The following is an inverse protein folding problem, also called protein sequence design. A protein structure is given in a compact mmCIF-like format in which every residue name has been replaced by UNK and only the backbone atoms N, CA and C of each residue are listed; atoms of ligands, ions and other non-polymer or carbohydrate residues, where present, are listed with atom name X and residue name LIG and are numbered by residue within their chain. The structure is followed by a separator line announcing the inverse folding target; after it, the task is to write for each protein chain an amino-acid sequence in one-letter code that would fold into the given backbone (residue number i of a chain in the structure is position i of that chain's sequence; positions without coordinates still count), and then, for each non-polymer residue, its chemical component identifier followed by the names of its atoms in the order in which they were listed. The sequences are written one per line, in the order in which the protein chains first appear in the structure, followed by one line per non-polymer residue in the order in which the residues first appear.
data_IF_921320690306
#
_entry.id   IF_921320690306
#
_cell.length_a   1.000
_cell.length_b   1.000
_cell.length_c   1.000
_cell.angle_alpha   90.00
_cell.angle_beta   90.00
_cell.angle_gamma   90.00
#
_symmetry.space_group_name_H-M   'P 1'
#
loop_
_entity.id
_entity.type
_entity.pdbx_description
1 polymer ?
#
# COMPACT_ATOMS: atom_id res chain seq x y z
N UNK A 1 27.05 75.05 -13.60
CA UNK A 1 26.29 75.00 -13.13
C UNK A 1 25.96 73.72 -13.44
N UNK A 2 25.19 73.32 -12.15
CA UNK A 2 24.24 72.07 -11.53
C UNK A 2 24.45 70.56 -12.89
N UNK A 3 25.36 69.96 -12.29
CA UNK A 3 24.79 68.58 -10.65
C UNK A 3 22.90 68.14 -11.53
N UNK A 4 23.50 66.45 -11.82
CA UNK A 4 22.74 65.50 -10.78
C UNK A 4 23.35 64.33 -11.14
N UNK A 5 23.86 63.19 -10.56
CA UNK A 5 24.10 62.60 -10.72
C UNK A 5 22.74 61.50 -10.25
N UNK A 6 22.11 60.21 -10.60
CA UNK A 6 21.80 59.25 -9.60
C UNK A 6 22.06 58.03 -10.25
N UNK A 7 22.32 56.64 -9.38
CA UNK A 7 22.40 56.15 -8.16
C UNK A 7 22.70 54.77 -8.11
N UNK A 8 23.77 54.03 -7.46
CA UNK A 8 23.81 52.79 -7.24
C UNK A 8 23.00 52.90 -5.62
N UNK A 9 22.15 51.19 -5.77
CA UNK A 9 20.85 51.13 -4.83
C UNK A 9 20.61 49.94 -5.59
N UNK A 10 21.48 48.96 -4.47
CA UNK A 10 20.96 48.05 -3.76
C UNK A 10 20.42 47.14 -3.75
N UNK A 11 20.98 45.76 -3.67
CA UNK A 11 20.35 44.52 -3.26
C UNK A 11 19.20 43.99 -2.49
N UNK A 12 18.14 43.85 -3.29
CA UNK A 12 17.02 43.82 -1.71
C UNK A 12 16.63 42.48 -2.46
N UNK A 13 16.50 41.32 -1.08
CA UNK A 13 16.10 40.03 -0.95
C UNK A 13 14.46 39.96 -1.26
N UNK A 14 14.45 38.92 -2.46
CA UNK A 14 13.03 38.34 -3.20
C UNK A 14 13.04 37.05 -2.02
N UNK A 15 11.85 36.73 -1.41
CA UNK A 15 11.91 35.90 -0.85
C UNK A 15 11.25 34.72 -1.20
N UNK A 16 12.24 33.74 -0.50
CA UNK A 16 11.94 31.87 -0.56
C UNK A 16 10.45 32.03 0.00
N UNK A 17 10.08 31.52 -1.33
CA UNK A 17 8.69 31.30 -1.23
C UNK A 17 8.61 29.53 -1.11
N UNK A 18 8.53 29.09 -0.29
CA UNK A 18 8.12 27.87 0.77
C UNK A 18 7.25 27.23 -0.29
N UNK A 19 7.12 26.52 -1.38
CA UNK A 19 6.25 25.98 -1.93
C UNK A 19 5.50 24.90 -1.01
N UNK A 20 4.54 25.09 -0.23
CA UNK A 20 3.80 24.88 0.28
C UNK A 20 3.02 23.60 -0.74
N UNK A 21 3.72 22.25 -0.23
CA UNK A 21 3.16 21.33 -0.88
C UNK A 21 1.68 20.80 -0.34
N UNK A 22 0.50 20.97 -1.31
CA UNK A 22 -0.36 20.87 -0.64
C UNK A 22 -0.89 19.36 -0.52
N UNK A 23 -1.67 18.70 -0.35
CA UNK A 23 -1.67 17.54 0.17
C UNK A 23 -2.21 16.76 -1.18
N UNK A 24 -1.53 16.14 -1.85
CA UNK A 24 -2.27 15.66 -3.05
C UNK A 24 -3.51 14.33 -2.34
N UNK A 25 -4.57 15.47 -2.73
CA UNK A 25 -6.03 14.42 -2.79
C UNK A 25 -5.81 13.37 -3.81
N UNK A 26 -5.44 12.10 -2.83
CA UNK A 26 -5.85 11.11 -3.89
C UNK A 26 -7.18 11.12 -4.55
N UNK A 27 -7.36 11.55 -5.57
CA UNK A 27 -8.92 10.65 -6.27
C UNK A 27 -9.17 9.29 -6.04
N UNK A 28 -9.98 9.20 -5.45
CA UNK A 28 -10.82 7.50 -5.31
C UNK A 28 -11.49 7.41 -6.45
N UNK A 29 -11.12 7.64 -7.86
CA UNK A 29 -11.61 8.04 -9.05
C UNK A 29 -12.43 6.55 -9.59
N UNK A 30 -12.31 5.36 -8.97
CA UNK A 30 -12.50 4.06 -9.54
C UNK A 30 -14.03 3.47 -8.85
N UNK A 31 -14.57 4.42 -7.85
CA UNK A 31 -15.93 3.79 -7.51
C UNK A 31 -16.71 5.39 -7.45
N UNK A 32 -17.20 6.49 -7.99
CA UNK A 32 -17.70 7.24 -7.63
C UNK A 32 -18.88 7.30 -6.89
N UNK A 33 -19.64 6.09 -6.81
CA UNK A 33 -20.58 5.98 -6.05
C UNK A 33 -20.36 4.72 -4.62
N UNK A 34 -19.06 4.53 -4.25
CA UNK A 34 -19.79 3.84 -2.91
C UNK A 34 -18.93 4.48 -2.04
N UNK A 35 -20.23 4.21 -0.97
CA UNK A 35 -19.80 5.09 0.65
C UNK A 35 -19.06 4.02 1.26
N UNK A 36 -18.00 4.25 2.03
CA UNK A 36 -17.54 2.93 3.18
C UNK A 36 -18.71 3.27 4.47
N UNK A 37 -18.65 2.11 4.75
CA UNK A 37 -19.86 1.32 5.85
C UNK A 37 -18.95 1.92 7.23
N UNK A 38 -20.47 2.81 8.46
CA UNK A 38 -20.19 3.27 9.35
C UNK A 38 -19.34 2.50 10.04
N UNK A 39 -18.50 2.78 10.97
CA UNK A 39 -17.53 2.15 12.00
C UNK A 39 -18.16 1.86 12.68
N UNK A 40 -17.71 0.63 13.56
CA UNK A 40 -18.39 -0.31 14.45
C UNK A 40 -17.43 -1.33 15.04
N UNK A 41 -17.64 -1.29 16.13
CA UNK A 41 -16.58 -2.00 16.88
C UNK A 41 -16.54 -3.63 16.72
N UNK A 42 -15.77 -4.40 16.59
CA UNK A 42 -16.12 -6.26 16.86
C UNK A 42 -16.78 -6.45 17.69
N UNK A 43 -16.74 -5.39 18.91
CA UNK A 43 -17.34 -5.87 20.22
C UNK A 43 -19.31 -5.54 20.38
N UNK A 44 -19.40 -4.35 19.27
CA UNK A 44 -20.55 -3.80 19.06
C UNK A 44 -21.21 -4.81 18.34
N UNK A 45 -20.42 -5.53 16.94
CA UNK A 45 -21.18 -6.25 16.17
C UNK A 45 -21.34 -7.92 17.05
N UNK A 46 -20.64 -8.16 17.88
CA UNK A 46 -21.08 -9.36 18.22
C UNK A 46 -22.04 -9.28 19.20
N UNK A 47 -22.07 -8.27 19.57
CA UNK A 47 -23.16 -7.64 21.13
C UNK A 47 -24.64 -7.66 20.16
N UNK A 48 -24.58 -6.95 18.67
CA UNK A 48 -25.70 -7.15 18.21
C UNK A 48 -26.92 -8.01 18.25
N UNK A 49 -28.03 -7.96 18.21
CA UNK A 49 -28.80 -9.08 17.69
C UNK A 49 -28.69 -10.61 18.14
N UNK A 50 -27.62 -10.80 19.58
CA UNK A 50 -27.98 -11.51 20.29
C UNK A 50 -29.39 -12.87 20.52
N UNK A 51 -30.40 -12.20 20.44
CA UNK A 51 -31.72 -12.65 20.60
C UNK A 51 -31.98 -13.21 18.88
N UNK A 52 -30.94 -13.74 18.02
CA UNK A 52 -31.13 -14.20 16.77
C UNK A 52 -30.37 -15.31 16.36
N UNK A 53 -30.59 -16.91 17.21
CA UNK A 53 -29.47 -17.90 16.57
C UNK A 53 -29.28 -17.88 15.32
N UNK A 54 -29.41 -17.49 14.13
CA UNK A 54 -29.10 -17.55 12.92
C UNK A 54 -28.01 -16.08 12.77
N UNK A 55 -28.21 -15.63 12.97
CA UNK A 55 -27.02 -14.60 13.10
C UNK A 55 -25.95 -14.39 13.56
N UNK A 56 -25.94 -15.23 15.20
CA UNK A 56 -24.95 -15.64 15.83
C UNK A 56 -24.00 -16.85 15.08
N UNK A 57 -24.67 -17.75 14.23
CA UNK A 57 -24.18 -18.70 13.52
C UNK A 57 -23.41 -17.70 12.40
N UNK A 58 -23.77 -16.93 11.57
CA UNK A 58 -23.42 -15.98 10.54
C UNK A 58 -22.11 -15.32 11.29
N UNK A 59 -21.85 -14.46 12.23
CA UNK A 59 -21.01 -14.01 13.02
C UNK A 59 -20.09 -14.72 13.69
N UNK A 60 -20.75 -16.11 13.91
CA UNK A 60 -19.33 -17.08 14.20
C UNK A 60 -18.96 -17.20 13.20
N UNK A 61 -19.18 -18.14 12.11
CA UNK A 61 -18.41 -18.13 10.73
C UNK A 61 -17.52 -17.14 10.04
N UNK A 62 -17.75 -15.76 10.00
CA UNK A 62 -17.30 -15.19 9.78
C UNK A 62 -16.02 -14.94 10.62
N UNK A 63 -16.10 -14.59 11.92
CA UNK A 63 -15.38 -13.86 12.75
C UNK A 63 -14.49 -14.46 13.54
N UNK A 64 -14.88 -16.22 13.55
CA UNK A 64 -14.38 -17.32 14.23
C UNK A 64 -14.10 -17.12 15.66
N UNK A 65 -12.75 -17.48 15.93
CA UNK A 65 -12.20 -17.14 17.27
C UNK A 65 -12.34 -15.54 17.63
N UNK A 66 -12.45 -14.60 16.85
CA UNK A 66 -12.69 -13.12 17.15
C UNK A 66 -13.96 -12.62 18.09
N UNK A 67 -14.96 -14.00 17.70
CA UNK A 67 -16.29 -13.66 18.54
C UNK A 67 -16.07 -14.00 20.12
N UNK A 68 -14.70 -14.76 20.43
CA UNK A 68 -14.50 -15.02 21.99
C UNK A 68 -13.79 -14.57 22.44
N UNK A 69 -12.42 -13.87 22.17
CA UNK A 69 -11.31 -13.41 22.49
C UNK A 69 -10.74 -12.14 21.34
N UNK A 70 -10.16 -11.18 22.10
CA UNK A 70 -9.41 -10.24 21.33
C UNK A 70 -8.32 -11.10 20.23
N UNK A 71 -8.20 -10.80 18.86
CA UNK A 71 -7.13 -11.33 18.62
C UNK A 71 -5.77 -10.78 18.06
N UNK A 72 -4.78 -10.63 18.66
CA UNK A 72 -3.58 -9.80 18.96
C UNK A 72 -2.60 -11.08 18.08
N UNK A 73 -1.33 -10.20 17.24
CA UNK A 73 -0.36 -11.10 16.90
C UNK A 73 0.32 -10.29 17.59
N UNK A 74 0.98 -8.86 17.32
CA UNK A 74 1.69 -8.17 17.64
C UNK A 74 1.24 -6.94 18.82
N UNK A 75 1.19 -7.02 19.87
CA UNK A 75 0.91 -6.76 21.11
C UNK A 75 1.42 -5.11 20.96
N UNK A 76 3.05 -4.91 20.87
CA UNK A 76 3.50 -3.65 20.27
C UNK A 76 3.39 -3.09 19.47
N UNK A 77 2.94 -3.75 18.40
CA UNK A 77 2.01 -2.59 16.94
C UNK A 77 0.96 -2.21 17.46
N UNK A 78 0.53 -1.19 17.00
CA UNK A 78 -0.29 -0.35 17.57
C UNK A 78 -1.56 -0.54 16.33
N UNK A 79 -1.02 -0.89 14.96
CA UNK A 79 -1.52 -1.16 13.40
C UNK A 79 -2.51 -2.23 13.63
N UNK A 80 -3.95 -2.03 13.14
CA UNK A 80 -4.57 -3.20 13.06
C UNK A 80 -4.47 -4.30 11.65
N UNK A 81 -3.93 -4.02 11.10
CA UNK A 81 -2.81 -4.54 9.82
C UNK A 81 -1.34 -4.49 10.11
N UNK A 82 -0.94 -6.01 9.92
CA UNK A 82 0.66 -5.91 9.58
C UNK A 82 1.28 -7.01 8.21
N UNK A 83 1.12 -5.55 7.79
CA UNK A 83 1.74 -6.39 6.31
C UNK A 83 3.30 -6.93 6.52
N UNK A 84 3.42 -8.29 6.36
CA UNK A 84 4.60 -9.32 6.37
C UNK A 84 5.87 -9.22 5.31
N UNK A 85 4.87 -9.38 4.23
CA UNK A 85 5.73 -9.73 2.66
C UNK A 85 4.78 -9.27 1.29
N UNK A 86 5.59 -9.13 0.57
CA UNK A 86 5.44 -8.34 -0.66
C UNK A 86 5.87 -9.73 -1.51
N UNK A 87 5.16 -10.66 -1.76
CA UNK A 87 5.87 -11.76 -2.96
C UNK A 87 5.40 -10.98 -4.24
N UNK A 88 6.91 -11.68 -5.40
CA UNK A 88 6.50 -11.48 -6.82
C UNK A 88 6.48 -13.32 -7.25
N UNK A 89 5.57 -14.02 -7.80
CA UNK A 89 4.89 -14.95 -8.22
C UNK A 89 4.98 -15.26 -9.42
N UNK A 90 6.16 -15.98 -9.99
CA UNK A 90 6.52 -16.40 -11.14
C UNK A 90 6.39 -17.86 -11.74
N UNK A 91 5.95 -17.76 -12.56
CA UNK A 91 5.86 -19.61 -12.42
C UNK A 91 6.90 -20.72 -13.10
N UNK A 92 7.56 -21.54 -12.75
CA UNK A 92 8.67 -22.34 -13.31
C UNK A 92 9.88 -21.81 -13.09
N UNK A 93 9.39 -20.46 -11.65
CA UNK A 93 11.04 -20.34 -10.77
C UNK A 93 10.57 -20.44 -8.85
N UNK A 94 11.18 -20.19 -8.08
CA UNK A 94 11.34 -19.52 -6.75
C UNK A 94 10.48 -18.25 -6.65
N UNK A 95 9.62 -18.06 -5.71
CA UNK A 95 9.29 -16.36 -5.53
C UNK A 95 10.15 -15.84 -4.95
N UNK A 96 10.13 -14.64 -5.67
CA UNK A 96 10.85 -13.37 -5.34
C UNK A 96 10.36 -12.62 -4.06
N UNK A 97 10.75 -12.68 -3.10
CA UNK A 97 10.01 -12.14 -1.68
C UNK A 97 11.13 -11.14 -1.21
N UNK A 98 10.22 -9.91 -1.24
CA UNK A 98 10.49 -8.72 -0.68
C UNK A 98 10.32 -9.07 1.56
N UNK A 99 10.63 -8.96 2.44
CA UNK A 99 10.36 -9.00 3.52
C UNK A 99 10.29 -7.76 4.54
N UNK A 100 8.95 -7.43 4.26
CA UNK A 100 8.68 -6.17 5.16
C UNK A 100 8.99 -5.96 6.31
N UNK A 101 9.23 -6.97 7.07
CA UNK A 101 9.53 -6.95 8.46
C UNK A 101 10.81 -6.15 8.70
N UNK A 102 12.06 -6.28 7.50
CA UNK A 102 13.41 -5.43 7.72
C UNK A 102 12.83 -4.06 8.07
N UNK A 103 14.26 -3.74 8.12
CA UNK A 103 14.03 -1.97 7.42
C UNK A 103 13.78 -1.63 6.11
N UNK A 104 12.89 -0.35 6.17
CA UNK A 104 12.60 -0.64 4.68
C UNK A 104 13.45 0.30 3.94
N UNK A 105 14.54 1.34 5.33
CA UNK A 105 15.35 1.64 4.35
C UNK A 105 16.24 1.17 3.87
N UNK A 106 17.15 -0.22 3.81
CA UNK A 106 17.32 -0.70 3.35
C UNK A 106 16.50 -1.64 2.21
N UNK A 107 15.35 -2.17 2.38
CA UNK A 107 14.43 -2.34 1.12
C UNK A 107 14.36 -1.37 0.08
N UNK A 108 14.58 -0.28 0.34
CA UNK A 108 14.36 0.44 -0.51
C UNK A 108 15.79 1.08 -1.40
N UNK A 109 16.90 0.38 -0.82
CA UNK A 109 18.06 0.65 -1.71
C UNK A 109 18.74 -0.57 -2.51
N UNK A 110 17.63 -1.85 -2.10
CA UNK A 110 17.66 -3.06 -3.18
C UNK A 110 17.32 -2.73 -4.38
N UNK A 111 17.57 -3.59 -5.20
CA UNK A 111 17.64 -3.79 -6.88
C UNK A 111 16.75 -4.97 -7.09
N UNK A 112 15.87 -5.04 -7.48
CA UNK A 112 15.19 -6.55 -7.82
C UNK A 112 15.72 -6.85 -9.52
N UNK A 113 15.99 -7.66 -9.60
CA UNK A 113 15.87 -8.02 -10.98
C UNK A 113 14.75 -8.97 -11.81
N UNK A 114 14.00 -8.12 -12.55
CA UNK A 114 12.91 -8.57 -13.16
C UNK A 114 12.84 -8.80 -14.41
N UNK A 115 12.79 -10.34 -15.18
CA UNK A 115 12.82 -10.35 -16.44
C UNK A 115 11.62 -9.86 -17.10
N UNK A 116 12.02 -9.45 -18.60
CA UNK A 116 10.70 -8.82 -19.41
C UNK A 116 10.42 -10.13 -20.13
N UNK A 117 8.90 -9.24 -20.15
CA UNK A 117 7.48 -10.50 -20.74
C UNK A 117 6.93 -11.49 -20.10
N UNK A 118 7.85 -11.66 -18.68
CA UNK A 118 7.44 -12.75 -18.47
C UNK A 118 5.74 -12.26 -17.53
N UNK A 119 5.11 -13.47 -16.87
CA UNK A 119 3.46 -13.27 -16.64
C UNK A 119 3.75 -13.20 -14.86
N UNK A 120 3.47 -12.44 -13.99
CA UNK A 120 3.82 -12.57 -12.61
C UNK A 120 2.29 -12.37 -12.10
N UNK A 121 2.25 -12.38 -10.80
CA UNK A 121 1.19 -12.10 -9.78
C UNK A 121 1.78 -11.73 -8.45
N UNK A 122 0.99 -10.65 -8.33
CA UNK A 122 1.85 -10.47 -6.49
C UNK A 122 1.12 -10.60 -5.09
N UNK A 123 1.55 -11.25 -4.57
CA UNK A 123 1.16 -11.87 -3.35
C UNK A 123 1.35 -11.06 -1.99
N UNK A 124 0.59 -10.81 -1.41
CA UNK A 124 0.60 -10.24 -0.42
C UNK A 124 0.37 -10.76 0.75
N UNK A 125 1.09 -10.63 2.21
CA UNK A 125 0.55 -11.60 3.14
C UNK A 125 0.72 -11.09 4.55
N UNK A 126 0.46 -10.91 5.04
CA UNK A 126 -0.93 -9.59 6.01
C UNK A 126 -1.41 -10.43 7.17
N UNK A 127 -1.16 -9.75 8.74
CA UNK A 127 -2.38 -10.59 10.05
C UNK A 127 -3.38 -8.87 9.96
N UNK A 128 -4.22 -9.46 10.19
CA UNK A 128 -5.28 -8.72 11.15
C UNK A 128 -6.01 -8.87 12.79
N UNK A 129 -5.33 -7.77 13.50
CA UNK A 129 -5.50 -7.68 14.85
C UNK A 129 -5.95 -6.60 14.94
N UNK A 130 -7.20 -6.99 16.33
CA UNK A 130 -7.93 -6.10 17.66
C UNK A 130 -9.37 -5.89 16.59
N UNK A 131 -9.43 -5.27 15.71
CA UNK A 131 -10.23 -4.48 14.93
C UNK A 131 -11.05 -5.38 13.56
N UNK A 132 -12.12 -5.04 12.93
CA UNK A 132 -12.46 -5.65 11.85
C UNK A 132 -11.92 -4.51 10.56
N UNK A 133 -11.28 -4.86 9.56
CA UNK A 133 -10.51 -3.83 8.48
C UNK A 133 -11.56 -3.80 7.20
N UNK A 134 -12.60 -2.96 6.85
CA UNK A 134 -13.14 -3.51 5.94
C UNK A 134 -12.18 -2.34 4.83
N UNK A 135 -12.38 -2.99 3.75
CA UNK A 135 -12.06 -2.01 2.05
C UNK A 135 -10.40 -1.96 2.42
N UNK A 136 -9.87 -2.91 2.84
CA UNK A 136 -8.31 -2.86 2.49
C UNK A 136 -7.94 -2.88 0.91
N UNK A 137 -7.01 -2.10 0.74
CA UNK A 137 -6.42 -1.66 -0.89
C UNK A 137 -4.97 -1.73 -0.64
N UNK A 138 -4.78 -1.57 -1.69
CA UNK A 138 -3.10 -2.30 -2.50
C UNK A 138 -2.85 -1.11 -2.74
N UNK A 139 -2.49 0.17 -2.88
CA UNK A 139 -2.00 1.30 -4.05
C UNK A 139 -0.34 1.12 -4.34
N UNK A 140 -0.30 0.98 -5.65
CA UNK A 140 0.61 0.79 -6.35
C UNK A 140 1.27 2.03 -7.21
N UNK A 141 2.24 3.03 -7.37
CA UNK A 141 2.80 3.72 -8.07
C UNK A 141 3.97 3.18 -8.80
N UNK A 142 4.42 3.44 -10.09
CA UNK A 142 5.59 3.23 -10.83
C UNK A 142 6.03 4.43 -10.94
N UNK A 143 7.10 4.39 -10.98
CA UNK A 143 8.24 5.81 -11.78
C UNK A 143 9.36 5.19 -12.50
N UNK A 144 9.89 5.51 -13.65
CA UNK A 144 10.97 5.38 -14.38
C UNK A 144 11.61 6.99 -14.63
N UNK A 145 12.99 6.99 -14.32
CA UNK A 145 13.49 8.45 -14.26
C UNK A 145 12.74 9.53 -13.26
N UNK A 146 11.90 9.07 -12.17
CA UNK A 146 10.95 10.13 -11.47
C UNK A 146 10.10 10.21 -12.21
N UNK A 147 9.50 10.43 -13.05
CA UNK A 147 8.33 10.46 -14.19
C UNK A 147 7.15 8.96 -13.34
N UNK A 148 5.89 9.38 -13.29
CA UNK A 148 5.07 8.05 -12.77
C UNK A 148 4.30 8.03 -14.43
N UNK A 149 4.80 6.38 -14.47
CA UNK A 149 4.40 5.72 -15.29
C UNK A 149 3.22 4.69 -15.28
N UNK A 150 3.10 4.46 -14.16
CA UNK A 150 1.96 3.53 -13.68
C UNK A 150 1.67 4.16 -12.37
N UNK A 151 0.10 3.58 -12.75
CA UNK A 151 -0.92 3.63 -10.75
C UNK A 151 -2.07 2.53 -11.31
N UNK A 152 -1.72 1.78 -9.78
CA UNK A 152 -3.12 0.69 -9.71
C UNK A 152 -3.49 0.79 -8.21
N UNK A 153 -4.74 0.33 -8.45
CA UNK A 153 -5.61 0.35 -7.26
C UNK A 153 -6.26 -1.01 -7.29
N UNK A 154 -5.74 -2.23 -5.99
CA UNK A 154 -6.20 -2.86 -5.95
C UNK A 154 -6.80 -3.40 -4.82
N UNK A 155 -8.03 -3.11 -5.19
CA UNK A 155 -9.20 -3.78 -3.78
C UNK A 155 -8.66 -5.53 -3.32
N UNK A 156 -8.25 -5.13 -2.05
CA UNK A 156 -7.94 -6.73 -1.10
C UNK A 156 -8.87 -7.34 -0.63
N UNK A 157 -10.08 -6.07 0.18
CA UNK A 157 -11.24 -6.82 0.74
C UNK A 157 -11.65 -6.09 2.09
N UNK A 158 -12.63 -7.04 2.58
CA UNK A 158 -12.67 -6.61 4.32
C UNK A 158 -12.15 -8.06 4.81
N UNK A 159 -11.50 -7.92 6.01
CA UNK A 159 -10.61 -9.19 6.91
C UNK A 159 -11.21 -8.81 8.90
N UNK A 160 -11.41 -9.85 9.10
CA UNK A 160 -12.02 -9.85 10.44
C UNK A 160 -10.50 -10.12 11.47
N UNK A 161 -9.96 -9.63 11.95
CA UNK A 161 -8.73 -10.18 13.32
C UNK A 161 -8.58 -11.66 13.47
N UNK A 162 -7.70 -12.43 12.87
CA UNK A 162 -7.32 -13.66 12.71
C UNK A 162 -5.91 -14.18 12.86
N UNK A 163 -5.47 -15.16 14.13
CA UNK A 163 -4.23 -15.52 14.11
C UNK A 163 -3.29 -16.09 13.30
N UNK A 164 -4.00 -16.37 11.83
CA UNK A 164 -3.41 -17.28 10.94
C UNK A 164 -3.01 -16.24 9.84
N UNK A 165 -1.78 -16.21 8.86
CA UNK A 165 -1.39 -15.08 8.05
C UNK A 165 -2.46 -15.48 6.99
N UNK A 166 -2.63 -14.11 6.40
CA UNK A 166 -4.32 -13.92 5.43
C UNK A 166 -3.08 -13.04 4.30
N UNK A 167 -3.61 -13.51 3.15
CA UNK A 167 -3.00 -13.79 1.66
C UNK A 167 -3.76 -13.16 0.41
N UNK A 168 -3.26 -12.03 -0.33
CA UNK A 168 -3.85 -11.50 -1.16
C UNK A 168 -3.09 -11.81 -2.46
N UNK A 169 -3.98 -12.38 -3.69
CA UNK A 169 -2.81 -12.50 -4.82
C UNK A 169 -3.73 -11.55 -5.71
N UNK A 170 -2.92 -10.95 -6.65
CA UNK A 170 -3.43 -10.21 -7.99
C UNK A 170 -3.81 -10.92 -9.07
N UNK A 171 -4.86 -10.27 -9.82
CA UNK A 171 -4.65 -10.76 -11.40
C UNK A 171 -3.09 -11.09 -11.71
N UNK A 172 -3.72 -11.70 -12.48
CA UNK A 172 -1.55 -12.10 -13.83
C UNK A 172 -1.85 -11.16 -14.20
N UNK A 173 -0.70 -10.45 -14.36
CA UNK A 173 0.01 -9.55 -15.31
C UNK A 173 1.05 -9.74 -16.05
N UNK A 174 1.49 -9.24 -17.36
CA UNK A 174 2.43 -9.10 -18.19
C UNK A 174 3.55 -8.06 -17.83
N UNK A 175 4.78 -8.39 -17.55
CA UNK A 175 6.07 -7.62 -17.39
C UNK A 175 6.36 -7.13 -19.05
N UNK A 176 6.37 -5.75 -19.19
CA UNK A 176 6.34 -4.95 -20.39
C UNK A 176 7.91 -5.21 -21.06
N UNK A 177 8.41 -5.54 -22.13
CA UNK A 177 9.36 -6.31 -22.85
C UNK A 177 10.04 -5.23 -24.13
N UNK A 178 11.25 -5.30 -24.30
CA UNK A 178 11.59 -4.71 -25.46
C UNK A 178 12.73 -3.94 -25.06
N UNK A 179 13.93 -3.23 -25.80
CA UNK A 179 14.77 -2.17 -25.59
C UNK A 179 14.11 -0.90 -24.97
N UNK A 180 13.29 -0.39 -24.88
CA UNK A 180 12.51 0.26 -24.31
C UNK A 180 11.74 0.27 -22.98
N UNK A 181 11.55 -0.87 -22.68
CA UNK A 181 10.96 -0.84 -21.55
C UNK A 181 11.79 -1.44 -20.50
N UNK A 182 13.23 -2.02 -20.93
CA UNK A 182 14.46 -2.55 -20.06
C UNK A 182 14.37 -1.26 -19.31
N UNK A 183 15.31 -1.14 -18.05
CA UNK A 183 15.89 -0.13 -17.07
C UNK A 183 15.03 -0.17 -15.90
N UNK A 184 15.41 0.59 -14.54
CA UNK A 184 15.21 0.48 -13.32
C UNK A 184 13.90 1.61 -12.77
N UNK A 185 13.26 0.91 -12.71
CA UNK A 185 11.63 1.39 -11.94
C UNK A 185 11.90 1.44 -10.28
N UNK A 186 11.11 2.56 -9.80
CA UNK A 186 11.30 2.78 -8.51
C UNK A 186 9.42 2.85 -8.19
N UNK A 187 9.33 1.67 -7.27
CA UNK A 187 7.59 1.59 -6.50
C UNK A 187 7.59 2.37 -5.75
N UNK A 188 6.58 2.72 -5.50
CA UNK A 188 6.29 3.28 -4.08
C UNK A 188 4.51 2.84 -3.67
N UNK A 189 4.62 2.32 -2.73
CA UNK A 189 3.76 1.43 -2.45
C UNK A 189 2.86 1.66 -0.94
N UNK A 190 1.55 1.52 -1.02
CA UNK A 190 0.87 2.04 0.53
C UNK A 190 -0.66 1.03 0.39
N UNK A 191 -0.11 -0.14 1.50
CA UNK A 191 -1.08 -0.77 2.40
C UNK A 191 -2.16 0.13 3.14
N UNK A 192 -3.87 0.90 2.92
CA UNK A 192 -4.51 1.42 3.02
C UNK A 192 -6.16 0.58 3.40
N UNK A 193 -6.71 1.30 3.80
CA UNK A 193 -8.55 0.48 3.79
C UNK A 193 -9.45 1.97 3.33
N UNK A 194 -10.88 1.57 3.85
CA UNK A 194 -11.68 2.67 3.57
C UNK A 194 -11.92 3.89 4.54
N UNK A 195 -11.23 3.81 5.67
CA UNK A 195 -10.94 4.92 6.98
C UNK A 195 -10.02 5.31 6.62
N UNK A 196 -9.15 5.31 5.75
CA UNK A 196 -7.71 5.91 5.35
C UNK A 196 -6.03 5.67 6.04
N UNK A 197 -6.54 5.02 6.79
CA UNK A 197 -5.41 3.88 7.47
C UNK A 197 -4.04 4.05 6.74
N UNK A 198 -3.28 4.48 7.03
CA UNK A 198 -1.90 4.16 6.34
C UNK A 198 -1.14 2.75 7.37
N UNK A 199 -1.63 1.51 6.71
CA UNK A 199 -0.97 0.56 7.65
C UNK A 199 0.52 0.33 7.22
N UNK A 200 0.63 -0.34 6.12
CA UNK A 200 1.96 0.02 5.41
C UNK A 200 2.17 1.00 4.59
N UNK A 201 3.59 2.31 4.33
CA UNK A 201 4.01 2.30 3.10
C UNK A 201 5.45 2.54 3.20
N UNK A 202 5.77 1.65 1.68
CA UNK A 202 7.18 1.79 1.42
C UNK A 202 7.46 2.14 0.07
N UNK A 203 8.76 2.24 -0.23
CA UNK A 203 9.84 2.31 -1.65
C UNK A 203 10.66 1.09 -1.64
N UNK A 204 10.34 0.80 -3.03
CA UNK A 204 11.15 -0.57 -3.52
C UNK A 204 11.89 -0.03 -5.04
N UNK A 205 12.96 -1.07 -5.51
CA UNK A 205 13.33 -0.67 -6.94
C UNK A 205 13.27 -2.14 -7.71
N UNK A 206 12.72 -2.36 -8.72
CA UNK A 206 13.16 -3.42 -9.96
C UNK A 206 14.02 -2.78 -10.99
N UNK A 207 14.39 -3.67 -11.71
CA UNK A 207 15.17 -3.37 -12.89
C UNK A 207 14.67 -4.76 -14.00
N UNK A 208 14.34 -4.15 -15.05
CA UNK A 208 13.84 -5.15 -16.29
C UNK A 208 14.75 -5.47 -16.68
N UNK A 209 15.11 -6.53 -17.04
CA UNK A 209 16.07 -7.27 -17.62
C UNK A 209 15.90 -8.02 -18.76
N UNK A 210 16.34 -8.60 -19.34
CA UNK A 210 16.43 -9.29 -21.00
C UNK A 210 15.93 -10.69 -20.30
N UNK A 211 17.28 -11.45 -19.31
CA UNK A 211 17.10 -12.15 -18.26
C UNK A 211 17.30 -12.44 -17.43
N UNK A 212 17.11 -13.17 -16.05
CA UNK A 212 17.56 -12.81 -14.92
C UNK A 212 18.62 -12.63 -14.27
N UNK A 213 19.78 -12.47 -15.05
CA UNK A 213 20.81 -11.77 -14.36
C UNK A 213 21.78 -10.89 -15.72
#
# INVERSE_FOLDING_TARGET
MLTTTPKRRTAAMADDQEQQTKPVVEDDEDHPNYKPPAAKTLKDIVEADKEDPSLQKYKETLLGAATAEAIVVEPDNPNRVLVKKLVLVVEGRPDVVLDLTEDLEQIKKRTFIVKEGIQYRIRIEFFVQREIVTGLKYVQKIYRHGLQVEKMNQMVGSYAPKKEIQSFTTPQEDMPAGMLARGQYTVKSLFTDDDKHEHLKWEWTFEIKKDWD
#
